data_IF_395163793115
#
_entry.id   IF_395163793115
#
_cell.length_a   1.000
_cell.length_b   1.000
_cell.length_c   1.000
_cell.angle_alpha   90.00
_cell.angle_beta   90.00
_cell.angle_gamma   90.00
#
_symmetry.space_group_name_H-M   'P 1'
#
loop_
_entity.id
_entity.type
_entity.pdbx_description
1 polymer ?
#
# COMPACT_ATOMS: atom_id res chain seq x y z
N UNK A 1 19.12 -28.22 -83.23
CA UNK A 1 20.02 -28.73 -81.40
C UNK A 1 20.29 -27.83 -80.47
N UNK A 2 19.70 -26.95 -79.96
CA UNK A 2 19.62 -26.82 -78.98
C UNK A 2 20.45 -27.19 -77.96
N UNK A 3 21.54 -26.40 -76.38
CA UNK A 3 21.84 -27.21 -75.77
C UNK A 3 22.71 -25.50 -75.35
N UNK A 4 22.00 -25.00 -74.38
CA UNK A 4 21.89 -23.46 -73.40
C UNK A 4 23.16 -24.46 -72.33
N UNK A 5 23.61 -23.12 -71.97
CA UNK A 5 24.95 -23.96 -71.16
C UNK A 5 24.71 -23.40 -69.93
N UNK A 6 24.60 -23.84 -68.33
CA UNK A 6 24.52 -23.83 -66.90
C UNK A 6 24.56 -22.46 -66.75
N UNK A 7 23.59 -21.63 -65.47
CA UNK A 7 23.45 -20.78 -64.81
C UNK A 7 25.10 -20.89 -63.85
N UNK A 8 25.91 -19.77 -63.73
CA UNK A 8 26.91 -19.77 -62.31
C UNK A 8 26.19 -19.14 -61.56
N UNK A 9 26.33 -20.06 -60.32
CA UNK A 9 25.56 -19.46 -59.08
C UNK A 9 26.86 -18.70 -58.61
N UNK A 10 26.89 -17.13 -58.45
CA UNK A 10 27.66 -16.40 -58.30
C UNK A 10 27.87 -16.27 -56.27
N UNK A 11 28.44 -17.07 -55.70
CA UNK A 11 28.70 -17.22 -54.28
C UNK A 11 28.31 -15.60 -53.99
N UNK A 12 26.56 -15.38 -52.85
CA UNK A 12 26.13 -14.14 -51.86
C UNK A 12 27.27 -14.84 -50.91
N UNK A 13 28.48 -13.39 -50.77
CA UNK A 13 29.49 -13.07 -49.89
C UNK A 13 28.60 -12.19 -48.70
N UNK A 14 28.85 -13.18 -47.62
CA UNK A 14 27.92 -13.08 -46.31
C UNK A 14 28.06 -11.40 -45.60
N UNK A 15 27.36 -10.57 -46.41
CA UNK A 15 27.77 -9.53 -45.45
C UNK A 15 26.92 -9.27 -44.45
N UNK A 16 27.73 -9.26 -43.58
CA UNK A 16 27.53 -9.15 -41.64
C UNK A 16 26.09 -8.18 -41.47
N UNK A 17 25.15 -9.02 -41.69
CA UNK A 17 24.13 -8.02 -41.18
C UNK A 17 24.31 -6.56 -39.68
N UNK A 18 24.20 -5.47 -39.68
CA UNK A 18 24.05 -5.06 -39.04
C UNK A 18 22.52 -4.63 -38.66
N UNK A 19 21.85 -5.26 -38.01
CA UNK A 19 21.03 -5.49 -37.22
C UNK A 19 20.73 -4.83 -35.53
N UNK A 20 21.41 -3.72 -35.09
CA UNK A 20 20.49 -2.17 -34.28
C UNK A 20 19.96 -3.32 -33.08
N UNK A 21 21.19 -3.56 -31.86
CA UNK A 21 20.61 -3.43 -30.24
C UNK A 21 19.07 -2.97 -29.90
N UNK A 22 18.27 -3.24 -30.03
CA UNK A 22 17.19 -2.35 -29.58
C UNK A 22 17.20 -2.86 -28.18
N UNK A 23 17.69 -2.40 -27.24
CA UNK A 23 17.56 -2.51 -25.47
C UNK A 23 15.96 -1.94 -25.46
N UNK A 24 15.36 -3.11 -25.12
CA UNK A 24 13.93 -2.74 -24.29
C UNK A 24 14.23 -3.45 -22.59
N UNK A 25 15.12 -3.08 -22.15
CA UNK A 25 15.13 -2.78 -20.48
C UNK A 25 13.30 -2.63 -20.19
N UNK A 26 12.73 -3.41 -20.58
CA UNK A 26 11.44 -3.66 -19.37
C UNK A 26 12.05 -3.73 -18.54
N UNK A 27 11.68 -2.51 -17.40
CA UNK A 27 12.14 -2.78 -16.16
C UNK A 27 10.22 -2.74 -15.80
N UNK A 28 9.89 -4.60 -15.37
CA UNK A 28 8.86 -5.18 -15.01
C UNK A 28 9.17 -4.89 -13.46
N UNK A 29 8.30 -3.70 -13.15
CA UNK A 29 8.45 -3.53 -11.67
C UNK A 29 7.42 -4.04 -11.29
N UNK A 30 7.13 -5.72 -10.18
CA UNK A 30 6.45 -6.18 -9.66
C UNK A 30 5.86 -5.58 -8.88
N UNK A 31 4.48 -5.03 -8.86
CA UNK A 31 4.10 -4.27 -8.13
C UNK A 31 3.16 -5.15 -7.02
N UNK A 32 3.92 -5.63 -5.70
CA UNK A 32 3.45 -7.03 -5.20
C UNK A 32 1.94 -6.07 -4.09
N UNK A 33 1.14 -5.47 -4.65
CA UNK A 33 -0.22 -5.21 -4.07
C UNK A 33 -0.92 -6.24 -3.63
N UNK A 34 -0.98 -6.29 -2.00
CA UNK A 34 -1.51 -7.15 -1.15
C UNK A 34 -2.69 -6.78 -0.68
N UNK A 35 -3.93 -7.31 0.02
CA UNK A 35 -4.85 -6.88 0.82
C UNK A 35 -4.86 -6.95 1.85
N UNK A 36 -4.76 -5.72 2.82
CA UNK A 36 -4.56 -5.52 4.20
C UNK A 36 -5.77 -5.62 4.88
N UNK A 37 -6.27 -6.41 6.05
CA UNK A 37 -7.18 -6.87 6.95
C UNK A 37 -7.01 -5.86 8.24
N UNK A 38 -7.73 -4.42 8.18
CA UNK A 38 -7.70 -3.58 9.53
C UNK A 38 -8.86 -4.27 10.29
N UNK A 39 -8.43 -4.28 11.54
CA UNK A 39 -9.18 -4.67 12.67
C UNK A 39 -9.00 -3.44 13.64
N UNK A 40 -9.64 -3.08 14.48
CA UNK A 40 -9.03 -2.41 16.09
C UNK A 40 -10.60 -2.92 16.67
N UNK A 41 -10.08 -2.71 18.33
CA UNK A 41 -10.71 -2.94 19.37
C UNK A 41 -10.39 -1.29 20.17
N UNK A 42 -11.53 -0.64 20.58
CA UNK A 42 -12.93 -0.90 19.91
C UNK A 42 -13.44 -0.80 18.67
N UNK A 43 -14.16 -2.21 17.77
CA UNK A 43 -14.66 -1.75 16.51
C UNK A 43 -15.11 -0.32 15.86
N UNK A 44 -15.10 0.09 14.53
CA UNK A 44 -16.03 1.26 14.10
C UNK A 44 -14.79 2.12 13.75
N UNK A 45 -13.57 2.27 14.21
CA UNK A 45 -12.66 3.38 14.20
C UNK A 45 -12.63 4.04 12.83
N UNK A 46 -12.33 5.08 12.76
CA UNK A 46 -12.12 5.70 11.32
C UNK A 46 -10.70 5.39 10.71
N UNK A 47 -10.51 4.73 9.57
CA UNK A 47 -9.01 4.97 9.10
C UNK A 47 -9.12 5.45 7.81
N UNK A 48 -7.69 6.51 7.91
CA UNK A 48 -7.91 7.54 6.22
C UNK A 48 -6.57 7.32 6.02
N UNK A 49 -6.27 6.59 5.00
CA UNK A 49 -5.09 6.09 3.86
C UNK A 49 -4.64 6.98 2.91
N UNK A 50 -3.00 7.42 3.41
CA UNK A 50 -2.46 8.37 2.70
C UNK A 50 -2.76 7.68 1.14
N UNK A 51 -3.36 8.54 0.13
CA UNK A 51 -3.97 8.63 -1.14
C UNK A 51 -4.94 7.30 -1.35
N UNK A 52 -5.21 6.62 -0.93
CA UNK A 52 -6.42 5.65 -0.62
C UNK A 52 -7.42 5.88 -0.93
N UNK A 53 -7.60 6.61 0.48
CA UNK A 53 -9.45 6.86 0.83
C UNK A 53 -9.57 6.85 2.37
N UNK A 54 -10.56 6.58 2.52
CA UNK A 54 -10.97 6.23 4.36
C UNK A 54 -11.97 5.01 4.42
N UNK A 55 -12.22 4.17 5.15
CA UNK A 55 -12.38 3.20 5.46
C UNK A 55 -13.31 2.82 7.14
N UNK A 56 -14.20 2.22 7.56
CA UNK A 56 -14.13 2.03 9.19
C UNK A 56 -14.04 0.84 9.32
N UNK A 57 -13.51 0.30 10.69
CA UNK A 57 -12.90 -1.30 11.18
C UNK A 57 -14.10 -1.37 11.48
N UNK A 58 -14.27 -2.92 11.23
CA UNK A 58 -13.23 -3.72 10.10
C UNK A 58 -13.52 -3.48 8.82
N UNK A 59 -12.05 -3.16 8.03
CA UNK A 59 -12.47 -2.80 7.13
C UNK A 59 -10.43 -3.19 5.98
N UNK A 60 -10.96 -3.54 4.40
CA UNK A 60 -9.62 -4.14 3.99
C UNK A 60 -9.86 -3.52 2.97
N UNK A 61 -8.19 -3.15 2.59
CA UNK A 61 -7.82 -2.18 2.18
C UNK A 61 -6.76 -2.84 0.77
N UNK A 62 -6.68 -2.86 -0.65
CA UNK A 62 -5.24 -2.82 -0.82
C UNK A 62 -4.20 -1.58 -1.23
N UNK A 63 -3.43 -2.31 -0.93
CA UNK A 63 -1.72 -1.80 -0.16
C UNK A 63 -0.26 -2.12 -1.64
N UNK A 64 -0.66 -1.46 -2.40
CA UNK A 64 0.27 -1.68 -3.40
C UNK A 64 1.69 -1.29 -3.35
N UNK A 65 2.27 -0.20 -2.31
CA UNK A 65 3.33 0.54 -1.87
C UNK A 65 3.12 1.00 -0.37
N UNK A 66 4.36 0.86 0.14
CA UNK A 66 4.06 1.27 1.90
C UNK A 66 2.95 2.73 1.88
N UNK A 67 2.66 2.72 2.57
CA UNK A 67 1.64 3.74 2.87
C UNK A 67 1.11 4.09 4.00
N UNK A 68 1.36 5.31 5.36
CA UNK A 68 0.69 5.31 6.33
C UNK A 68 -0.80 5.90 6.58
N UNK A 69 -1.30 5.55 7.59
CA UNK A 69 -2.73 5.53 7.69
C UNK A 69 -2.76 5.84 9.28
N UNK A 70 -3.60 6.84 9.40
CA UNK A 70 -4.48 7.33 10.61
C UNK A 70 -5.34 6.65 11.16
N UNK A 71 -5.52 6.03 12.30
CA UNK A 71 -6.87 4.98 12.96
C UNK A 71 -7.26 5.86 13.97
N UNK A 72 -8.95 6.70 14.13
CA UNK A 72 -8.92 7.57 15.08
C UNK A 72 -10.91 7.14 15.25
N UNK A 73 -10.73 7.19 16.76
CA UNK A 73 -12.54 7.37 17.47
C UNK A 73 -12.63 8.12 18.57
N UNK A 74 -13.45 8.78 18.71
CA UNK A 74 -14.38 9.21 19.58
C UNK A 74 -13.77 8.78 20.86
N UNK A 75 -13.37 8.95 22.25
CA UNK A 75 -12.80 8.88 23.14
C UNK A 75 -11.58 8.45 23.46
N UNK A 76 -10.87 7.87 22.42
CA UNK A 76 -9.47 7.23 22.03
C UNK A 76 -8.31 7.80 21.44
N UNK A 77 -7.23 7.96 21.81
CA UNK A 77 -5.42 8.27 21.07
C UNK A 77 -6.14 8.22 19.86
N UNK A 78 -5.61 8.86 18.47
CA UNK A 78 -5.39 8.38 17.40
C UNK A 78 -3.86 8.16 17.12
N UNK A 79 -4.11 7.25 16.64
CA UNK A 79 -2.95 5.94 15.91
C UNK A 79 -2.74 5.96 14.72
N UNK A 80 -1.42 6.41 14.71
CA UNK A 80 -0.58 6.36 13.06
C UNK A 80 -0.15 5.14 12.71
N UNK A 81 -0.18 4.29 11.98
CA UNK A 81 0.10 3.06 11.16
C UNK A 81 0.68 3.52 10.08
N UNK A 82 1.95 2.03 9.88
CA UNK A 82 2.22 1.93 8.14
C UNK A 82 1.73 0.29 7.75
N UNK A 83 1.36 0.45 6.88
CA UNK A 83 0.17 -0.81 5.95
C UNK A 83 1.07 -0.71 4.92
N UNK A 84 2.29 -1.86 4.61
CA UNK A 84 2.71 -2.55 4.08
C UNK A 84 2.19 -3.74 2.99
N UNK A 85 2.73 -3.79 1.31
CA UNK A 85 2.02 -5.01 0.39
C UNK A 85 2.65 -6.32 0.98
N UNK A 86 2.12 -6.93 1.46
CA UNK A 86 2.22 -8.35 1.88
C UNK A 86 1.95 -8.65 3.12
N UNK A 87 1.71 -7.67 3.71
CA UNK A 87 0.73 -7.91 5.37
C UNK A 87 -0.72 -8.18 4.55
N UNK A 88 -1.04 -9.50 6.00
CA UNK A 88 -2.59 -9.78 5.64
C UNK A 88 -3.18 -9.42 6.79
N UNK A 89 -3.09 -8.87 7.74
CA UNK A 89 -3.73 -8.20 8.45
C UNK A 89 -3.38 -7.43 9.76
N UNK A 90 -3.83 -6.22 10.15
CA UNK A 90 -3.12 -5.35 11.27
C UNK A 90 -4.17 -5.45 12.57
N UNK A 91 -4.54 -5.83 13.36
CA UNK A 91 -4.85 -5.46 14.72
C UNK A 91 -4.55 -4.31 15.38
N UNK A 92 -5.87 -3.30 15.34
CA UNK A 92 -5.48 -1.96 16.52
C UNK A 92 -5.48 -1.70 18.14
N UNK A 93 -5.30 -2.14 19.03
CA UNK A 93 -5.86 -2.00 20.10
C UNK A 93 -5.30 -0.17 20.50
N UNK A 94 -6.66 0.05 20.35
CA UNK A 94 -7.06 1.85 20.41
C UNK A 94 -6.76 1.95 22.45
N UNK A 95 -5.72 3.32 23.00
CA UNK A 95 -5.88 3.38 24.12
C UNK A 95 -6.65 4.64 24.55
N UNK A 96 -7.47 4.72 25.29
CA UNK A 96 -8.51 5.86 25.59
C UNK A 96 -7.76 6.88 26.47
N UNK A 97 -8.25 8.12 25.66
CA UNK A 97 -8.22 9.23 25.69
C UNK A 97 -8.23 10.37 27.32
N UNK A 98 -8.85 9.66 27.79
CA UNK A 98 -9.38 9.63 29.62
C UNK A 98 -8.89 8.92 30.02
N UNK A 99 -7.72 9.22 31.09
CA UNK A 99 -7.51 8.73 32.34
C UNK A 99 -8.06 10.44 33.29
N UNK A 100 -9.00 10.56 33.52
CA UNK A 100 -9.33 11.72 34.45
C UNK A 100 -9.53 10.66 35.67
N UNK A 101 -8.12 11.24 36.16
CA UNK A 101 -8.30 11.00 37.90
C UNK A 101 -9.54 11.70 37.96
N UNK A 102 -9.77 11.18 39.23
CA UNK A 102 -11.24 11.39 40.29
C UNK A 102 -11.31 13.13 39.86
N UNK A 103 -12.98 13.32 39.96
CA UNK A 103 -13.25 14.86 40.12
C UNK A 103 -13.58 14.63 41.66
N UNK A 104 -12.41 15.60 42.45
CA UNK A 104 -12.44 15.41 43.64
C UNK A 104 -13.66 16.42 43.94
N UNK A 105 -14.52 15.84 44.90
CA UNK A 105 -16.02 16.34 45.07
C UNK A 105 -15.30 16.82 46.10
N UNK A 106 -14.87 18.34 45.87
CA UNK A 106 -14.90 19.78 46.31
C UNK A 106 -15.91 19.87 47.06
N UNK A 107 -15.57 19.29 48.52
CA UNK A 107 -16.36 19.71 49.88
C UNK A 107 -17.16 20.84 49.49
N UNK A 108 -18.46 21.07 49.36
CA UNK A 108 -19.23 22.61 49.43
C UNK A 108 -18.32 22.94 51.06
N UNK A 109 -17.94 23.87 51.27
CA UNK A 109 -17.83 24.34 52.51
C UNK A 109 -18.74 25.17 52.84
N UNK A 110 -18.76 25.13 54.10
CA UNK A 110 -19.98 25.39 54.97
C UNK A 110 -20.32 26.61 54.96
N UNK A 111 -21.42 27.48 54.67
CA UNK A 111 -21.58 28.37 54.38
C UNK A 111 -21.92 28.64 56.40
N UNK A 112 -20.78 29.84 56.81
CA UNK A 112 -21.13 29.81 57.89
C UNK A 112 -21.82 31.83 57.67
N UNK A 113 -22.84 32.09 58.20
CA UNK A 113 -23.59 33.42 58.07
C UNK A 113 -22.79 33.80 59.20
#
# INVERSE_FOLDING_TARGET
MAGRKTIGTRGIRSSLALAMFAMLSACATIRNAATVDIRSEPTGALVTVDGVGECETPCSIRVDVQRSATVAKAGYLPVRIRLSPGLREYQIKMELAAASEDVDAVMLGDIDE
#
